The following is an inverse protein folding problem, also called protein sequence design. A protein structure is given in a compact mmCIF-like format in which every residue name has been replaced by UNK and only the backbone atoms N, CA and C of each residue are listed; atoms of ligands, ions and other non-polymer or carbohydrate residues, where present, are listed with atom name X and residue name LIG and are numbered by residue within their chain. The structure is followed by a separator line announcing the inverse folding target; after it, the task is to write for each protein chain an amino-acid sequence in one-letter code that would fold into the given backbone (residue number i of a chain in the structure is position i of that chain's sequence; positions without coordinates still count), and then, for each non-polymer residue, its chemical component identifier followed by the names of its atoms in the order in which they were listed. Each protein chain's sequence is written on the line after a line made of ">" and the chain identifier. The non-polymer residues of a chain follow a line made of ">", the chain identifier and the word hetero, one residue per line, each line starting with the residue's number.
data_IF_302870307433
#
_entry.id   IF_302870307433
#
_cell.length_a   1.000
_cell.length_b   1.000
_cell.length_c   1.000
_cell.angle_alpha   90.00
_cell.angle_beta   90.00
_cell.angle_gamma   90.00
#
_symmetry.space_group_name_H-M   'P 1'
#
loop_
_entity.id
_entity.type
_entity.pdbx_description
1 polymer ?
#
# COMPACT_ATOMS: atom_id res chain seq x y z
N UNK A 1 3.31 -40.72 9.20
CA UNK A 1 2.22 -39.68 9.70
C UNK A 1 2.95 -37.73 9.38
N UNK A 2 3.41 -37.69 8.97
CA UNK A 2 4.29 -36.44 9.09
C UNK A 2 4.15 -35.79 7.31
N UNK A 3 3.86 -36.71 6.30
CA UNK A 3 4.15 -36.12 5.03
C UNK A 3 2.72 -35.12 4.52
N UNK A 4 1.60 -36.21 5.10
CA UNK A 4 0.11 -35.91 5.04
C UNK A 4 0.26 -34.15 5.67
N UNK A 5 0.65 -34.04 6.54
CA UNK A 5 0.38 -32.78 8.19
C UNK A 5 1.01 -31.78 6.94
N UNK A 6 2.54 -32.08 6.99
CA UNK A 6 3.55 -31.23 6.01
C UNK A 6 2.53 -30.54 4.47
N UNK A 7 1.72 -31.61 3.65
CA UNK A 7 1.48 -31.13 2.88
C UNK A 7 0.30 -30.51 3.30
N UNK A 8 -0.65 -30.45 3.88
CA UNK A 8 -1.44 -29.96 4.58
C UNK A 8 -1.19 -28.21 5.09
N UNK A 9 0.12 -27.88 5.76
CA UNK A 9 0.66 -26.59 5.78
C UNK A 9 1.21 -25.95 5.04
N UNK A 10 1.83 -27.00 3.86
CA UNK A 10 2.06 -26.07 2.27
C UNK A 10 1.00 -25.51 1.77
N UNK A 11 -0.13 -25.90 1.39
CA UNK A 11 -1.33 -25.69 1.04
C UNK A 11 -2.44 -24.59 2.02
N UNK A 12 -2.16 -24.09 3.06
CA UNK A 12 -2.65 -23.36 3.54
C UNK A 12 -1.90 -22.60 3.37
N UNK A 13 -0.27 -22.40 3.67
CA UNK A 13 0.74 -21.45 3.70
C UNK A 13 0.58 -20.74 2.02
N UNK A 14 0.19 -21.39 0.90
CA UNK A 14 0.16 -21.30 0.04
C UNK A 14 -1.13 -20.34 -0.52
N UNK A 15 -2.32 -20.64 -0.01
CA UNK A 15 -3.39 -19.62 -0.10
C UNK A 15 -3.00 -18.64 0.40
N UNK A 16 -2.89 -18.90 2.02
CA UNK A 16 -2.62 -17.19 2.86
C UNK A 16 -1.83 -16.68 1.56
N UNK A 17 -0.57 -16.78 1.32
CA UNK A 17 -0.13 -15.73 0.22
C UNK A 17 -0.45 -15.51 -0.90
N UNK A 18 -1.40 -16.09 -1.42
CA UNK A 18 -2.48 -15.84 -2.66
C UNK A 18 -3.32 -14.73 -2.05
N UNK A 19 -4.00 -14.70 -0.42
CA UNK A 19 -5.04 -13.89 -0.22
C UNK A 19 -4.29 -12.50 0.06
N UNK A 20 -2.84 -12.63 0.66
CA UNK A 20 -1.93 -11.63 0.87
C UNK A 20 -2.00 -10.46 -0.87
N UNK A 21 -1.79 -11.30 -1.58
CA UNK A 21 -1.33 -10.84 -2.77
C UNK A 21 -2.65 -9.90 -3.48
N UNK A 22 -4.36 -10.77 -2.90
CA UNK A 22 -5.74 -9.84 -3.44
C UNK A 22 -5.09 -8.47 -2.77
N UNK A 23 -4.58 -8.64 -1.59
CA UNK A 23 -4.54 -7.40 -0.56
C UNK A 23 -3.77 -5.49 -1.57
N UNK A 24 -2.65 -6.73 -2.44
CA UNK A 24 -2.21 -5.63 -3.10
C UNK A 24 -2.62 -5.42 -4.39
N UNK A 25 -3.17 -5.90 -5.01
CA UNK A 25 -4.23 -5.84 -6.28
C UNK A 25 -5.22 -5.06 -5.80
N UNK A 26 -6.30 -4.90 -4.80
CA UNK A 26 -6.98 -4.26 -4.41
C UNK A 26 -6.22 -3.13 -4.03
N UNK A 27 -5.49 -2.65 -3.33
CA UNK A 27 -4.53 -1.52 -3.31
C UNK A 27 -4.13 -0.89 -4.32
N UNK A 28 -3.62 -1.13 -5.93
CA UNK A 28 -3.13 -0.83 -6.52
C UNK A 28 -4.44 -0.24 -7.71
N UNK A 29 -5.81 -1.12 -7.52
CA UNK A 29 -6.75 -1.22 -8.25
C UNK A 29 -7.33 0.25 -7.93
N UNK A 30 -7.78 0.52 -6.15
CA UNK A 30 -8.00 1.16 -5.63
C UNK A 30 -7.32 3.03 -5.88
N UNK A 31 -5.86 2.54 -5.61
CA UNK A 31 -5.03 3.93 -5.58
C UNK A 31 -5.04 4.14 -7.46
N UNK A 32 -5.75 3.68 -8.67
CA UNK A 32 -5.52 3.79 -9.67
C UNK A 32 -5.64 5.43 -10.32
N UNK A 33 -6.81 6.42 -9.29
CA UNK A 33 -7.06 7.33 -9.82
C UNK A 33 -6.64 8.45 -8.83
N UNK A 34 -5.89 8.06 -7.92
CA UNK A 34 -4.56 8.83 -7.16
C UNK A 34 -3.48 8.88 -8.09
N UNK A 35 -2.64 7.79 -8.42
CA UNK A 35 -1.47 7.44 -9.14
C UNK A 35 -1.92 8.48 -10.56
N UNK A 36 -3.32 8.10 -11.29
CA UNK A 36 -3.34 8.95 -13.07
C UNK A 36 -3.35 10.61 -12.41
N UNK A 37 -3.73 10.82 -11.07
CA UNK A 37 -3.85 12.59 -11.21
C UNK A 37 -2.26 13.19 -10.68
N UNK A 38 -1.52 11.83 -10.28
CA UNK A 38 -0.06 12.26 -10.16
C UNK A 38 0.61 12.56 -11.49
N UNK A 39 0.12 11.88 -12.49
CA UNK A 39 0.64 11.81 -13.06
C UNK A 39 0.79 12.59 -14.50
N UNK A 40 -0.57 12.43 -14.55
CA UNK A 40 -1.03 13.19 -15.61
C UNK A 40 -1.70 14.62 -15.30
N UNK A 41 -1.91 14.93 -14.06
CA UNK A 41 -2.15 16.40 -13.61
C UNK A 41 -1.01 17.34 -12.30
N UNK A 42 -0.54 16.45 -11.70
CA UNK A 42 0.96 17.02 -11.05
C UNK A 42 2.14 16.98 -12.32
N UNK A 43 2.55 16.12 -12.31
CA UNK A 43 3.76 15.89 -13.21
C UNK A 43 3.72 16.45 -14.79
N UNK A 44 2.51 16.68 -14.68
CA UNK A 44 2.35 17.38 -16.38
C UNK A 44 2.62 18.92 -16.27
N UNK A 45 1.76 19.67 -15.06
CA UNK A 45 2.10 20.88 -14.70
C UNK A 45 3.70 21.08 -14.25
N UNK A 46 4.20 19.99 -13.14
CA UNK A 46 5.73 20.14 -12.88
C UNK A 46 6.76 20.46 -14.06
N UNK A 47 6.57 19.58 -15.25
CA UNK A 47 7.28 19.40 -16.65
C UNK A 47 6.92 20.82 -17.42
N UNK A 48 5.69 21.49 -17.55
CA UNK A 48 5.15 22.77 -18.08
C UNK A 48 5.77 24.00 -17.31
N UNK A 49 6.05 23.80 -15.87
CA UNK A 49 6.83 24.79 -14.85
C UNK A 49 7.77 24.87 -15.37
N UNK A 50 8.58 23.69 -15.14
CA UNK A 50 10.14 23.69 -15.74
C UNK A 50 10.15 23.76 -16.42
N UNK A 51 9.89 23.80 -17.78
CA UNK A 51 10.17 24.53 -19.22
C UNK A 51 10.31 25.83 -19.14
N UNK A 52 9.20 26.26 -18.69
CA UNK A 52 8.93 27.85 -18.94
C UNK A 52 10.26 28.61 -17.80
N UNK A 53 10.64 27.64 -17.01
CA UNK A 53 12.17 28.16 -15.78
C UNK A 53 13.25 28.70 -16.92
N UNK A 54 13.47 28.12 -18.12
CA UNK A 54 14.89 27.91 -19.19
C UNK A 54 14.51 28.84 -19.82
N UNK A 55 14.72 30.43 -19.40
CA UNK A 55 15.16 31.48 -20.05
C UNK A 55 16.14 32.04 -19.79
N UNK A 56 16.57 32.84 -21.23
CA UNK A 56 18.10 33.30 -21.22
C UNK A 56 18.66 34.85 -20.77
N UNK A 57 17.67 35.31 -19.85
CA UNK A 57 17.52 36.18 -18.94
C UNK A 57 17.46 36.23 -17.86
N UNK A 58 18.03 34.44 -16.83
CA UNK A 58 18.11 33.66 -16.04
C UNK A 58 19.09 33.67 -15.49
N UNK A 59 19.82 33.56 -14.31
CA UNK A 59 20.90 32.73 -14.05
C UNK A 59 20.91 31.49 -13.54
N UNK A 60 21.80 30.32 -13.59
CA UNK A 60 21.48 29.12 -13.10
C UNK A 60 20.95 28.92 -12.26
N UNK A 61 21.29 29.73 -10.95
CA UNK A 61 20.65 29.38 -9.70
C UNK A 61 19.45 29.98 -9.57
N UNK A 62 18.85 30.97 -10.42
CA UNK A 62 17.54 31.03 -10.66
C UNK A 62 17.02 30.67 -11.39
N UNK A 63 17.19 29.30 -12.18
CA UNK A 63 17.00 28.39 -13.13
C UNK A 63 16.88 27.34 -12.06
N UNK A 64 17.81 26.48 -11.08
CA UNK A 64 17.88 25.97 -10.50
C UNK A 64 16.74 26.15 -9.49
N UNK A 65 16.36 26.95 -8.55
CA UNK A 65 15.85 27.38 -7.34
C UNK A 65 14.06 27.48 -8.07
N UNK A 66 13.96 28.04 -9.51
CA UNK A 66 12.63 27.92 -10.37
C UNK A 66 12.06 26.31 -10.63
N UNK A 67 13.30 25.58 -10.76
CA UNK A 67 12.46 24.05 -11.15
C UNK A 67 12.41 23.57 -9.92
N UNK A 68 12.77 23.95 -8.73
CA UNK A 68 12.61 23.14 -7.41
C UNK A 68 11.74 23.23 -6.84
N UNK A 69 10.99 24.81 -7.01
CA UNK A 69 9.89 25.22 -6.70
C UNK A 69 8.51 24.47 -7.67
N UNK A 70 8.66 24.28 -9.17
CA UNK A 70 8.06 23.58 -9.71
C UNK A 70 7.73 22.01 -9.51
N UNK A 71 8.72 21.51 -8.68
CA UNK A 71 8.80 20.06 -8.41
C UNK A 71 8.03 20.03 -6.77
N UNK A 72 7.64 20.84 -6.26
CA UNK A 72 7.34 20.81 -5.01
C UNK A 72 6.16 20.20 -4.78
N UNK A 73 4.80 20.48 -5.86
CA UNK A 73 3.62 19.97 -5.33
C UNK A 73 4.04 17.99 -5.98
N UNK A 74 4.62 17.47 -6.74
CA UNK A 74 4.80 16.69 -6.89
C UNK A 74 5.29 15.21 -6.23
N UNK A 75 6.14 16.25 -5.48
CA UNK A 75 7.31 15.63 -4.24
C UNK A 75 6.56 15.51 -2.98
N UNK A 76 5.36 16.51 -2.51
CA UNK A 76 4.89 16.74 -1.81
C UNK A 76 3.83 15.14 -1.74
N UNK A 77 3.20 15.23 -3.33
CA UNK A 77 1.73 14.17 -3.24
C UNK A 77 2.79 13.09 -3.18
N UNK A 78 3.70 12.28 -3.77
CA UNK A 78 4.37 11.00 -3.85
C UNK A 78 5.34 11.03 -2.41
N UNK A 79 5.39 11.68 -1.48
CA UNK A 79 5.65 11.57 0.09
C UNK A 79 4.18 11.36 0.88
N UNK A 80 3.22 12.08 0.52
CA UNK A 80 1.67 11.50 1.25
C UNK A 80 1.66 10.21 0.68
N UNK A 81 1.36 9.97 -0.55
CA UNK A 81 0.89 8.42 -0.60
C UNK A 81 1.95 7.96 -0.17
N UNK A 82 3.01 7.34 -0.62
CA UNK A 82 4.24 6.85 0.77
C UNK A 82 3.64 6.24 1.71
N UNK A 83 3.67 8.08 2.80
CA UNK A 83 3.43 7.31 3.99
C UNK A 83 2.03 6.83 4.37
N UNK A 84 0.91 7.14 3.92
CA UNK A 84 -0.52 6.41 3.99
C UNK A 84 -0.05 4.93 3.66
N UNK A 85 0.63 4.82 2.60
CA UNK A 85 0.80 3.19 1.98
C UNK A 85 1.63 2.68 3.26
N UNK A 86 2.78 3.09 3.55
CA UNK A 86 3.49 2.50 4.92
C UNK A 86 2.47 2.15 6.01
N UNK A 87 1.68 3.49 6.01
CA UNK A 87 0.73 2.87 7.37
C UNK A 87 -0.03 1.64 7.31
N UNK A 88 -0.51 1.91 5.97
CA UNK A 88 -2.02 0.86 5.87
C UNK A 88 -0.92 -0.52 5.99
N UNK A 89 0.11 -0.66 5.24
CA UNK A 89 1.26 -2.17 4.88
C UNK A 89 1.21 -2.38 6.85
N UNK A 90 1.83 -1.58 7.46
CA UNK A 90 2.08 -1.77 8.57
C UNK A 90 1.07 -2.42 9.82
N UNK A 91 -0.19 -2.05 9.39
CA UNK A 91 -1.39 -2.08 10.12
C UNK A 91 -1.37 -3.43 10.02
N UNK A 92 -1.72 -3.78 8.58
CA UNK A 92 -1.72 -5.14 8.27
C UNK A 92 -0.70 -5.96 8.15
N UNK A 93 0.67 -5.74 8.77
CA UNK A 93 1.58 -6.56 8.87
C UNK A 93 1.40 -7.15 10.22
N UNK A 94 1.13 -5.79 11.43
CA UNK A 94 0.48 -6.00 12.41
C UNK A 94 -0.55 -7.35 12.37
N UNK A 95 -2.07 -7.07 12.30
CA UNK A 95 -2.78 -8.15 11.98
C UNK A 95 -2.27 -9.22 11.72
N UNK A 96 -1.70 -9.72 10.76
CA UNK A 96 -1.06 -10.75 10.29
C UNK A 96 -0.03 -11.47 11.78
N UNK A 97 0.53 -10.44 11.96
CA UNK A 97 1.63 -11.07 13.19
C UNK A 97 0.78 -11.50 14.72
N UNK A 98 -0.27 -10.99 14.74
CA UNK A 98 -1.76 -11.62 15.84
C UNK A 98 -1.80 -12.78 15.44
N UNK A 99 -2.37 -12.80 14.21
CA UNK A 99 -3.08 -14.33 13.64
C UNK A 99 -1.83 -15.65 13.88
N UNK A 100 -0.29 -15.21 13.74
CA UNK A 100 1.02 -15.70 13.84
C UNK A 100 0.54 -16.34 15.31
N UNK A 101 0.57 -15.47 16.14
CA UNK A 101 0.81 -15.94 17.66
C UNK A 101 0.20 -16.89 18.17
N UNK A 102 -1.59 -16.03 17.42
CA UNK A 102 -2.36 -17.12 18.02
C UNK A 102 -2.61 -18.48 17.58
N UNK A 103 -2.18 -18.65 16.15
CA UNK A 103 -1.54 -19.82 15.54
C UNK A 103 -0.93 -21.01 16.62
N UNK A 104 0.62 -20.06 16.87
CA UNK A 104 1.39 -20.57 18.10
C UNK A 104 1.00 -20.97 19.07
N UNK A 105 -0.21 -20.36 19.85
CA UNK A 105 -0.59 -20.34 21.20
C UNK A 105 -1.74 -21.94 20.99
N UNK A 106 -2.21 -22.30 19.66
CA UNK A 106 -2.96 -23.16 19.64
C UNK A 106 -2.30 -24.32 19.45
N UNK A 107 -1.22 -24.06 18.69
CA UNK A 107 -0.28 -25.46 18.26
C UNK A 107 0.42 -26.14 19.63
N UNK A 108 0.76 -25.43 20.29
CA UNK A 108 1.61 -25.66 21.31
C UNK A 108 0.21 -26.41 22.56
N UNK A 109 -1.05 -26.18 22.36
CA UNK A 109 -2.06 -26.74 23.07
C UNK A 109 -2.20 -28.41 22.21
N UNK A 110 -1.49 -28.87 21.13
CA UNK A 110 -1.25 -29.87 20.63
C UNK A 110 -2.76 -30.06 19.57
N UNK A 111 -3.67 -29.34 18.96
CA UNK A 111 -4.44 -29.30 18.24
C UNK A 111 -3.23 -28.83 16.55
N UNK A 112 -2.71 -29.34 15.90
CA UNK A 112 -2.40 -28.74 14.86
C UNK A 112 -2.94 -28.17 13.76
N UNK A 113 -3.98 -29.13 13.06
CA UNK A 113 -5.10 -29.38 12.52
C UNK A 113 -5.99 -27.92 12.37
N UNK A 114 -6.49 -27.75 13.61
CA UNK A 114 -7.66 -26.57 13.87
C UNK A 114 -6.77 -25.17 13.99
N UNK A 115 -5.60 -25.06 14.67
CA UNK A 115 -4.88 -24.05 14.61
C UNK A 115 -4.61 -23.51 13.13
N UNK A 116 -4.00 -24.66 12.30
CA UNK A 116 -3.97 -24.18 10.99
C UNK A 116 -5.35 -23.62 10.22
N UNK A 117 -6.34 -24.11 10.38
CA UNK A 117 -7.92 -23.46 9.97
C UNK A 117 -8.12 -21.87 10.61
N UNK A 118 -7.53 -22.47 11.57
CA UNK A 118 -8.12 -21.14 12.83
C UNK A 118 -6.66 -19.73 11.79
N UNK A 119 -5.84 -20.11 11.83
CA UNK A 119 -4.67 -19.25 10.91
C UNK A 119 -5.46 -18.74 9.72
N UNK A 120 -5.67 -19.60 8.80
CA UNK A 120 -6.34 -19.19 7.72
C UNK A 120 -7.55 -18.51 7.88
N UNK A 121 -8.50 -18.47 8.83
CA UNK A 121 -9.80 -17.61 9.04
C UNK A 121 -9.06 -16.43 9.41
N UNK A 122 -7.97 -15.96 10.19
CA UNK A 122 -7.59 -14.88 11.17
C UNK A 122 -7.24 -14.16 9.92
N UNK A 123 -6.12 -14.57 8.84
CA UNK A 123 -5.57 -13.85 7.86
C UNK A 123 -6.72 -13.49 6.87
N UNK A 124 -7.66 -14.51 6.28
CA UNK A 124 -8.85 -14.27 5.79
C UNK A 124 -9.59 -12.86 6.00
N UNK A 125 -9.92 -12.36 7.31
CA UNK A 125 -10.31 -11.37 8.04
C UNK A 125 -9.54 -10.08 8.16
N UNK A 126 -8.11 -10.50 8.30
CA UNK A 126 -7.54 -9.59 8.46
C UNK A 126 -7.37 -9.11 6.97
N UNK A 127 -7.60 -9.61 6.16
CA UNK A 127 -7.25 -9.05 4.59
C UNK A 127 -8.59 -8.44 4.16
N UNK A 128 -9.85 -8.87 4.68
CA UNK A 128 -10.67 -8.41 4.18
C UNK A 128 -11.26 -6.79 4.33
N UNK A 129 -10.55 -6.88 6.15
CA UNK A 129 -10.49 -5.76 6.88
C UNK A 129 -9.61 -4.51 6.54
N UNK A 130 -8.12 -5.44 5.78
CA UNK A 130 -7.86 -3.89 5.23
C UNK A 130 -8.34 -4.11 3.78
N UNK A 131 -9.02 -5.14 2.79
CA UNK A 131 -9.54 -3.95 1.61
C UNK A 131 -10.70 -3.41 2.01
N UNK A 132 -11.34 -3.45 2.71
CA UNK A 132 -12.60 -2.73 3.34
C UNK A 132 -11.70 -1.12 3.71
N UNK A 133 -10.69 -0.96 4.59
CA UNK A 133 -9.94 0.41 4.70
C UNK A 133 -9.80 1.27 3.20
N UNK A 134 -9.29 0.31 2.43
CA UNK A 134 -8.87 0.91 1.47
C UNK A 134 -9.50 2.57 0.68
N UNK A 135 -10.80 2.23 0.84
CA UNK A 135 -11.56 3.46 0.33
C UNK A 135 -11.43 4.95 1.47
N UNK A 136 -11.60 4.19 2.21
CA UNK A 136 -11.30 5.62 3.23
C UNK A 136 -9.84 6.07 3.08
N UNK A 137 -8.73 5.47 2.81
CA UNK A 137 -7.21 5.46 2.82
C UNK A 137 -7.43 6.58 1.08
N UNK A 138 -8.04 6.42 0.29
CA UNK A 138 -8.18 6.79 -0.85
C UNK A 138 -8.92 8.08 -1.07
N UNK A 139 -9.81 8.24 -0.20
CA UNK A 139 -10.74 9.29 0.34
C UNK A 139 -9.44 10.69 0.83
N UNK A 140 -8.80 9.93 2.02
CA UNK A 140 -7.98 10.66 2.65
C UNK A 140 -6.71 11.56 1.55
N UNK A 141 -6.26 10.26 0.78
CA UNK A 141 -5.19 11.09 -0.64
C UNK A 141 -5.97 11.67 -1.40
N UNK A 142 -7.28 11.92 -1.71
CA UNK A 142 -7.89 12.60 -2.74
C UNK A 142 -7.86 13.97 -2.21
N UNK A 143 -8.45 14.15 -0.74
CA UNK A 143 -8.94 15.11 -0.29
C UNK A 143 -7.75 16.29 -0.07
N UNK A 144 -6.83 15.15 0.18
CA UNK A 144 -5.13 15.74 0.82
C UNK A 144 -4.38 16.30 -0.62
N UNK A 145 -4.63 15.64 -1.63
CA UNK A 145 -4.40 16.29 -3.17
C UNK A 145 -5.46 17.09 -3.66
N UNK A 146 -6.42 17.85 -3.14
CA UNK A 146 -7.41 18.39 -3.73
C UNK A 146 -7.68 17.89 -5.36
N UNK A 147 -8.11 16.70 -5.09
CA UNK A 147 -9.07 16.55 -6.45
C UNK A 147 -10.37 16.54 -6.41
N UNK A 148 -10.77 17.35 -6.44
CA UNK A 148 -12.45 17.57 -7.01
C UNK A 148 -13.20 16.55 -7.76
N UNK A 149 -13.94 16.08 -7.42
CA UNK A 149 -14.94 14.58 -7.48
C UNK A 149 -15.45 15.37 -8.96
#
# INVERSE_FOLDING_TARGET
>A
MDAIAAAEERIVNDRMRQKLNEVNSAAKSQLASVQDHVNFTLQRAYFKCAYECFERTRTNDEISNCVEHCSVPVLQAQNLIEGEMAKFQERLNRSLMVCQDKFEQARLQGDTSGALKNLESCVDHSVQDSVNSLPSLVGRLKNALSMTE
#
